data_IF_059575047800
#
_entry.id   IF_059575047800
#
_cell.length_a   1.000
_cell.length_b   1.000
_cell.length_c   1.000
_cell.angle_alpha   90.00
_cell.angle_beta   90.00
_cell.angle_gamma   90.00
#
_symmetry.space_group_name_H-M   'P 1'
#
loop_
_entity.id
_entity.type
_entity.pdbx_description
1 polymer ?
#
# COMPACT_ATOMS: atom_id res chain seq x y z
N UNK A 1 -16.94 48.17 -60.73
CA UNK A 1 -17.86 47.49 -59.38
C UNK A 1 -17.82 45.56 -59.62
N UNK A 2 -16.70 45.60 -59.10
CA UNK A 2 -16.27 43.97 -58.42
C UNK A 2 -15.20 43.74 -57.30
N UNK A 3 -14.68 44.72 -56.81
CA UNK A 3 -13.71 44.76 -55.91
C UNK A 3 -14.86 44.72 -54.66
N UNK A 4 -16.00 45.70 -54.25
CA UNK A 4 -16.52 45.86 -53.38
C UNK A 4 -17.75 44.97 -52.80
N UNK A 5 -17.39 43.72 -53.61
CA UNK A 5 -18.15 41.83 -53.38
C UNK A 5 -17.67 41.31 -52.39
N UNK A 6 -16.04 40.94 -52.78
CA UNK A 6 -15.08 40.09 -51.95
C UNK A 6 -15.10 40.80 -51.21
N UNK A 7 -14.77 42.37 -50.60
CA UNK A 7 -14.60 42.56 -49.01
C UNK A 7 -15.40 42.51 -48.10
N UNK A 8 -16.70 42.64 -48.70
CA UNK A 8 -17.68 42.31 -47.80
C UNK A 8 -18.09 40.90 -47.53
N UNK A 9 -17.89 40.10 -48.45
CA UNK A 9 -17.45 38.18 -47.80
C UNK A 9 -16.91 38.06 -47.24
N UNK A 10 -15.66 38.58 -47.31
CA UNK A 10 -14.31 38.30 -46.52
C UNK A 10 -14.70 39.05 -44.62
N UNK A 11 -15.25 40.42 -44.63
CA UNK A 11 -15.70 40.85 -43.35
C UNK A 11 -16.96 40.06 -42.66
N UNK A 12 -17.90 39.25 -43.57
CA UNK A 12 -19.12 38.31 -43.09
C UNK A 12 -18.39 37.24 -42.37
N UNK A 13 -17.44 36.68 -43.15
CA UNK A 13 -16.62 35.24 -42.38
C UNK A 13 -15.66 35.64 -41.45
N UNK A 14 -15.20 36.88 -41.07
CA UNK A 14 -14.49 37.28 -40.29
C UNK A 14 -15.54 37.73 -38.78
N UNK A 15 -16.51 37.86 -38.82
CA UNK A 15 -17.88 38.07 -37.71
C UNK A 15 -18.39 35.97 -37.46
N UNK A 16 -17.93 35.30 -37.89
CA UNK A 16 -18.30 33.93 -37.97
C UNK A 16 -18.06 33.14 -36.41
N UNK A 17 -16.90 33.73 -35.93
CA UNK A 17 -15.93 32.90 -34.99
C UNK A 17 -16.88 34.21 -33.20
N UNK A 18 -18.31 33.83 -33.17
CA UNK A 18 -18.92 33.70 -32.38
C UNK A 18 -18.25 33.07 -31.12
N UNK A 19 -17.22 34.05 -30.51
CA UNK A 19 -16.26 33.84 -29.05
C UNK A 19 -17.63 32.94 -28.31
N UNK A 20 -17.60 31.98 -28.48
CA UNK A 20 -18.13 31.08 -27.08
C UNK A 20 -16.78 30.89 -26.66
N UNK A 21 -16.94 31.36 -25.18
CA UNK A 21 -16.12 31.87 -24.27
C UNK A 21 -16.35 30.49 -23.66
N UNK A 22 -15.53 29.38 -23.52
CA UNK A 22 -15.60 28.47 -22.77
C UNK A 22 -15.65 28.72 -21.49
N UNK A 23 -16.84 27.79 -20.93
CA UNK A 23 -16.71 28.31 -19.60
C UNK A 23 -15.74 27.71 -18.92
N UNK A 24 -14.97 28.77 -18.18
CA UNK A 24 -13.96 28.56 -16.90
C UNK A 24 -13.88 27.25 -15.94
N UNK A 25 -13.25 26.82 -16.43
CA UNK A 25 -13.37 24.96 -15.31
C UNK A 25 -13.10 25.44 -13.83
N UNK A 26 -13.59 25.01 -13.05
CA UNK A 26 -13.65 25.23 -12.02
C UNK A 26 -13.03 23.72 -11.18
N UNK A 27 -12.45 23.68 -10.57
CA UNK A 27 -12.15 22.57 -9.78
C UNK A 27 -12.25 22.73 -8.60
N UNK A 28 -12.65 21.32 -8.46
CA UNK A 28 -13.33 20.93 -6.91
C UNK A 28 -12.83 19.70 -6.50
N UNK A 29 -12.97 19.55 -5.30
CA UNK A 29 -12.20 18.02 -4.47
C UNK A 29 -13.43 17.44 -3.78
N UNK A 30 -13.69 16.11 -3.84
CA UNK A 30 -14.57 15.55 -2.67
C UNK A 30 -13.78 14.68 -1.96
N UNK A 31 -14.17 14.08 -0.81
CA UNK A 31 -13.30 12.74 -0.25
C UNK A 31 -13.89 11.45 -0.78
N UNK A 32 -13.10 10.25 -0.90
CA UNK A 32 -13.38 8.93 -0.78
C UNK A 32 -14.67 8.92 -0.02
N UNK A 33 -15.58 7.98 -0.76
CA UNK A 33 -16.74 7.83 -0.18
C UNK A 33 -18.16 8.72 0.57
N UNK A 34 -17.17 10.21 0.17
CA UNK A 34 -18.38 11.02 0.64
C UNK A 34 -19.54 11.47 -0.49
N UNK A 35 -20.78 12.18 -0.11
CA UNK A 35 -21.57 12.27 -1.45
C UNK A 35 -21.16 13.96 -1.71
N UNK A 36 -21.17 13.60 -3.56
CA UNK A 36 -20.64 14.90 -3.78
C UNK A 36 -21.95 16.02 -4.70
N UNK A 37 -22.14 16.60 -4.32
CA UNK A 37 -22.84 17.60 -4.64
C UNK A 37 -22.30 18.85 -6.14
N UNK A 38 -23.12 18.93 -7.36
CA UNK A 38 -22.57 20.01 -8.19
C UNK A 38 -23.85 20.87 -8.87
N UNK A 39 -23.50 22.19 -8.92
CA UNK A 39 -24.48 22.92 -8.91
C UNK A 39 -24.47 23.41 -10.43
N UNK A 40 -25.11 23.59 -11.01
CA UNK A 40 -24.98 24.10 -12.59
C UNK A 40 -25.44 25.29 -12.90
N UNK A 41 -26.22 25.56 -12.17
CA UNK A 41 -26.57 27.42 -12.19
C UNK A 41 -27.26 27.64 -10.95
N UNK A 42 -27.35 28.79 -10.00
CA UNK A 42 -28.08 29.78 -9.36
C UNK A 42 -29.82 29.88 -9.74
N UNK A 43 -30.06 29.34 -10.92
CA UNK A 43 -31.57 29.40 -11.00
C UNK A 43 -32.88 28.75 -10.63
N UNK A 44 -33.79 29.00 -10.62
CA UNK A 44 -35.01 28.18 -9.78
C UNK A 44 -35.32 26.79 -10.86
N UNK A 45 -36.27 26.05 -10.33
CA UNK A 45 -36.84 24.99 -11.41
C UNK A 45 -37.66 25.74 -12.01
N UNK A 46 -38.62 26.78 -11.67
CA UNK A 46 -39.18 27.03 -13.04
C UNK A 46 -39.10 27.87 -14.30
N UNK A 47 -37.85 28.73 -14.09
CA UNK A 47 -37.50 29.44 -14.77
C UNK A 47 -37.04 28.61 -16.06
N UNK A 48 -36.24 27.23 -15.63
CA UNK A 48 -34.99 26.26 -16.26
C UNK A 48 -35.98 25.71 -17.45
N UNK A 49 -35.40 25.29 -19.08
CA UNK A 49 -36.26 24.87 -19.66
C UNK A 49 -35.54 23.71 -19.52
N UNK A 50 -34.54 23.13 -19.70
CA UNK A 50 -33.50 22.07 -19.74
C UNK A 50 -32.33 22.13 -19.19
N UNK A 51 -31.72 20.65 -18.60
CA UNK A 51 -30.41 21.09 -17.77
C UNK A 51 -29.74 19.28 -18.75
N UNK A 52 -28.63 19.73 -19.07
CA UNK A 52 -27.75 18.98 -19.64
C UNK A 52 -26.33 19.00 -18.85
N UNK A 53 -26.27 17.40 -18.18
CA UNK A 53 -25.09 17.19 -17.79
C UNK A 53 -24.09 16.47 -19.06
N UNK A 54 -23.03 16.44 -19.43
CA UNK A 54 -22.01 16.24 -20.06
C UNK A 54 -21.16 15.56 -19.16
N UNK A 55 -20.85 14.35 -19.09
CA UNK A 55 -20.01 13.74 -17.97
C UNK A 55 -18.82 12.95 -17.97
N UNK A 56 -17.24 13.60 -18.46
CA UNK A 56 -16.04 12.93 -18.85
C UNK A 56 -15.35 12.19 -17.83
N UNK A 57 -15.46 11.06 -17.54
CA UNK A 57 -14.66 10.11 -16.88
C UNK A 57 -13.32 9.73 -17.48
N UNK A 58 -13.06 9.07 -16.56
CA UNK A 58 -11.53 8.25 -17.63
C UNK A 58 -11.72 7.05 -18.29
N UNK A 59 -13.15 6.78 -18.42
CA UNK A 59 -13.04 5.59 -19.11
C UNK A 59 -14.32 5.51 -19.81
N UNK A 60 -15.15 6.34 -19.70
CA UNK A 60 -16.71 6.67 -20.01
C UNK A 60 -16.83 8.16 -20.18
N UNK A 61 -17.92 8.27 -21.35
CA UNK A 61 -18.46 9.68 -21.40
C UNK A 61 -19.56 9.33 -21.35
N UNK A 62 -20.84 9.71 -20.46
CA UNK A 62 -22.24 9.97 -20.67
C UNK A 62 -22.91 11.39 -20.26
N UNK A 63 -24.24 11.08 -20.26
CA UNK A 63 -25.13 12.27 -20.44
C UNK A 63 -26.25 12.27 -19.85
N UNK A 64 -26.51 13.30 -19.10
CA UNK A 64 -27.63 13.05 -18.26
C UNK A 64 -28.45 14.27 -18.88
N UNK A 65 -29.90 14.39 -18.74
CA UNK A 65 -30.58 15.11 -19.73
C UNK A 65 -31.90 15.11 -18.60
N UNK A 66 -32.08 16.63 -18.68
CA UNK A 66 -33.77 16.99 -17.69
C UNK A 66 -34.35 18.00 -18.17
N UNK A 67 -35.83 18.12 -18.68
CA UNK A 67 -36.51 18.71 -19.63
C UNK A 67 -37.88 18.38 -18.55
N UNK A 68 -38.33 20.06 -18.64
CA UNK A 68 -39.88 20.27 -18.57
C UNK A 68 -40.04 19.15 -17.12
N UNK A 69 -39.62 19.32 -16.29
CA UNK A 69 -39.91 18.88 -14.95
C UNK A 69 -39.88 17.09 -15.00
N UNK A 70 -39.27 16.48 -15.85
CA UNK A 70 -38.50 15.35 -15.88
C UNK A 70 -37.61 15.00 -16.57
N UNK A 71 -37.10 14.07 -15.91
CA UNK A 71 -35.93 13.55 -16.21
C UNK A 71 -35.97 12.41 -17.71
N UNK A 72 -35.58 12.85 -18.34
CA UNK A 72 -35.95 13.14 -19.97
C UNK A 72 -34.77 11.77 -20.33
N UNK A 73 -33.62 11.23 -20.42
CA UNK A 73 -32.47 10.03 -20.69
C UNK A 73 -31.33 10.62 -19.55
N UNK A 74 -31.10 9.22 -18.93
CA UNK A 74 -29.49 9.04 -18.19
C UNK A 74 -29.11 7.89 -19.04
N UNK A 75 -27.82 8.04 -20.00
CA UNK A 75 -27.43 7.19 -20.14
C UNK A 75 -26.09 6.72 -19.62
N UNK A 76 -26.03 6.69 -18.53
CA UNK A 76 -25.20 6.72 -17.37
C UNK A 76 -24.70 5.32 -16.50
N UNK A 77 -26.64 5.16 -16.44
CA UNK A 77 -26.52 3.76 -15.92
C UNK A 77 -26.30 3.92 -14.62
N UNK A 78 -25.21 4.62 -13.67
CA UNK A 78 -24.57 4.59 -12.41
C UNK A 78 -25.63 4.97 -11.38
N UNK A 79 -27.15 5.28 -11.22
CA UNK A 79 -27.93 5.88 -10.37
C UNK A 79 -27.58 7.05 -9.78
N UNK A 80 -26.62 7.99 -10.43
CA UNK A 80 -26.60 9.65 -10.22
C UNK A 80 -27.75 9.83 -10.11
N UNK A 81 -28.28 10.85 -9.31
CA UNK A 81 -29.68 11.49 -9.17
C UNK A 81 -29.23 12.54 -9.59
N UNK A 82 -30.51 13.41 -10.06
CA UNK A 82 -30.56 14.79 -10.04
C UNK A 82 -31.42 14.90 -9.27
N UNK A 83 -30.61 15.63 -8.07
CA UNK A 83 -31.87 15.89 -6.45
C UNK A 83 -32.35 17.43 -6.74
N UNK A 84 -33.37 17.32 -6.34
CA UNK A 84 -34.25 18.53 -5.83
C UNK A 84 -34.15 18.78 -4.07
N UNK A 85 -33.54 19.40 -3.56
CA UNK A 85 -33.42 19.34 -1.99
C UNK A 85 -34.58 20.34 -1.64
N UNK A 86 -35.07 21.95 -2.43
CA UNK A 86 -35.79 22.74 -2.00
C UNK A 86 -35.77 23.88 -3.37
N UNK A 87 -36.57 23.47 -4.83
CA UNK A 87 -37.34 23.87 -5.46
C UNK A 87 -36.24 25.22 -6.02
N UNK A 88 -35.15 24.81 -5.95
CA UNK A 88 -34.58 26.41 -6.38
C UNK A 88 -33.34 25.78 -7.02
N UNK A 89 -32.37 25.30 -7.37
CA UNK A 89 -31.65 24.48 -8.24
C UNK A 89 -31.32 23.50 -8.12
N UNK A 90 -30.70 22.95 -9.43
CA UNK A 90 -30.38 21.82 -10.00
C UNK A 90 -29.05 21.28 -9.18
N UNK A 91 -28.93 20.04 -9.05
CA UNK A 91 -27.62 19.63 -8.36
C UNK A 91 -27.62 18.24 -9.16
N UNK A 92 -26.42 18.03 -9.75
CA UNK A 92 -25.71 16.95 -9.98
C UNK A 92 -25.37 16.15 -8.22
N UNK A 93 -25.73 14.91 -8.15
CA UNK A 93 -25.96 13.87 -7.44
C UNK A 93 -24.67 12.64 -7.58
N UNK A 94 -23.44 12.83 -6.69
CA UNK A 94 -22.92 11.46 -6.80
C UNK A 94 -22.86 11.11 -5.46
N UNK A 95 -23.14 9.99 -4.78
CA UNK A 95 -23.47 9.42 -3.74
C UNK A 95 -22.09 8.33 -3.76
N UNK A 96 -21.47 8.12 -2.28
CA UNK A 96 -19.90 7.68 -1.98
C UNK A 96 -19.12 7.85 -3.76
N UNK A 97 -18.62 8.48 -3.36
CA UNK A 97 -17.72 9.23 -4.32
C UNK A 97 -16.55 8.30 -5.05
N UNK A 98 -16.01 8.22 -5.33
CA UNK A 98 -14.99 7.04 -6.16
C UNK A 98 -14.03 7.39 -6.46
N UNK A 99 -12.69 6.57 -7.14
CA UNK A 99 -12.01 7.01 -8.24
C UNK A 99 -12.38 6.81 -9.40
N UNK A 100 -13.48 6.09 -10.01
CA UNK A 100 -14.14 6.34 -11.34
C UNK A 100 -15.39 7.46 -11.64
N UNK A 101 -15.28 8.18 -10.25
CA UNK A 101 -16.36 9.45 -10.66
C UNK A 101 -15.13 10.78 -11.12
N UNK A 102 -13.73 10.59 -11.12
CA UNK A 102 -12.71 11.40 -11.53
C UNK A 102 -13.17 11.98 -12.81
N UNK A 103 -13.47 13.33 -13.07
CA UNK A 103 -13.32 13.60 -14.69
C UNK A 103 -13.78 14.63 -14.76
N UNK A 104 -14.34 15.23 -16.04
CA UNK A 104 -14.90 16.74 -16.25
C UNK A 104 -16.48 16.40 -16.71
N UNK A 105 -16.76 17.59 -15.29
CA UNK A 105 -18.58 17.41 -15.45
C UNK A 105 -18.34 18.71 -16.33
N UNK A 106 -19.50 18.88 -16.99
CA UNK A 106 -20.18 20.01 -18.08
C UNK A 106 -21.20 20.37 -18.02
N UNK A 107 -22.21 21.51 -17.98
CA UNK A 107 -23.37 21.32 -17.31
C UNK A 107 -23.72 22.63 -18.29
N UNK A 108 -25.18 22.57 -19.12
CA UNK A 108 -25.47 23.51 -19.92
C UNK A 108 -27.03 23.72 -18.86
N UNK A 109 -27.73 24.61 -19.13
CA UNK A 109 -28.78 24.99 -18.36
C UNK A 109 -28.98 26.01 -18.96
N UNK A 110 -30.42 25.89 -19.71
CA UNK A 110 -31.29 27.03 -20.55
C UNK A 110 -32.49 27.09 -19.92
N UNK A 111 -33.13 28.42 -20.09
CA UNK A 111 -33.84 29.56 -19.18
C UNK A 111 -34.48 30.28 -20.25
N UNK A 112 -35.68 30.83 -19.75
CA UNK A 112 -36.04 31.83 -20.81
C UNK A 112 -35.77 33.18 -21.05
N UNK A 113 -34.71 33.52 -20.25
CA UNK A 113 -33.78 34.74 -20.65
C UNK A 113 -32.52 34.15 -20.69
N UNK A 114 -32.16 32.90 -21.36
CA UNK A 114 -30.50 32.62 -21.81
C UNK A 114 -30.15 31.05 -21.55
N UNK A 115 -28.64 30.91 -21.33
CA UNK A 115 -28.31 29.71 -20.84
C UNK A 115 -26.96 29.89 -20.55
N UNK A 116 -26.90 28.94 -19.44
CA UNK A 116 -25.52 29.17 -18.36
C UNK A 116 -25.06 27.83 -18.58
N UNK A 117 -23.42 27.98 -18.95
CA UNK A 117 -22.88 26.68 -18.99
C UNK A 117 -21.56 26.97 -18.04
N UNK A 118 -21.29 25.94 -16.94
CA UNK A 118 -20.49 25.52 -16.44
C UNK A 118 -19.80 24.07 -16.34
N UNK A 119 -18.26 24.41 -16.05
CA UNK A 119 -17.70 23.02 -16.44
C UNK A 119 -16.27 22.86 -14.95
N UNK A 120 -17.01 21.67 -14.36
CA UNK A 120 -15.93 21.09 -13.05
C UNK A 120 -15.02 20.34 -13.25
N UNK A 121 -13.70 20.46 -13.20
CA UNK A 121 -12.71 19.19 -12.83
C UNK A 121 -12.79 18.70 -11.58
N UNK A 122 -13.00 17.73 -11.93
CA UNK A 122 -13.99 16.81 -10.26
C UNK A 122 -12.92 16.19 -9.88
N UNK A 123 -11.93 16.00 -8.92
CA UNK A 123 -11.01 15.71 -8.15
C UNK A 123 -11.15 14.65 -6.89
N UNK A 124 -10.42 13.71 -6.25
CA UNK A 124 -10.52 13.08 -4.75
C UNK A 124 -9.24 13.71 -4.15
N UNK A 125 -9.52 13.23 -3.16
CA UNK A 125 -8.79 13.44 -1.60
C UNK A 125 -8.89 12.20 -1.08
N UNK A 126 -7.66 11.90 -1.05
CA UNK A 126 -7.58 10.66 0.26
C UNK A 126 -6.77 10.68 0.77
N UNK A 127 -6.47 10.36 2.45
CA UNK A 127 -5.46 10.64 3.56
C UNK A 127 -4.54 9.54 3.12
N UNK A 128 -3.24 10.35 3.19
CA UNK A 128 -2.49 9.02 2.95
C UNK A 128 -2.38 8.62 4.69
N UNK A 129 -1.60 7.18 4.43
CA UNK A 129 -0.80 6.69 5.62
C UNK A 129 0.11 7.23 6.27
N UNK A 130 0.61 7.83 7.32
CA UNK A 130 1.99 8.23 7.73
C UNK A 130 2.47 7.91 8.96
N UNK A 131 3.90 7.58 8.74
CA UNK A 131 4.67 7.19 9.55
C UNK A 131 6.28 8.05 9.42
N UNK A 132 6.55 7.74 10.93
CA UNK A 132 7.95 8.36 11.04
C UNK A 132 8.99 7.30 11.94
N UNK A 133 10.27 7.38 11.04
CA UNK A 133 11.37 6.74 12.15
C UNK A 133 12.58 7.23 12.18
N UNK A 134 13.31 6.76 13.28
CA UNK A 134 14.69 6.59 12.68
C UNK A 134 15.79 5.04 12.31
N UNK A 135 16.78 5.23 11.20
CA UNK A 135 17.45 3.96 11.38
C UNK A 135 18.64 4.36 10.75
N UNK A 136 19.52 3.31 11.04
CA UNK A 136 20.65 3.21 11.60
C UNK A 136 20.86 2.67 9.63
N UNK A 137 21.92 3.85 9.48
CA UNK A 137 22.62 3.34 7.89
C UNK A 137 24.15 3.63 7.87
N UNK A 138 24.85 1.78 8.03
CA UNK A 138 26.17 2.14 8.19
C UNK A 138 26.81 2.89 9.30
N UNK A 139 27.08 4.12 9.33
CA UNK A 139 27.55 5.20 10.11
C UNK A 139 27.08 6.08 10.35
N UNK A 140 25.81 6.45 9.71
CA UNK A 140 24.77 7.71 9.97
C UNK A 140 23.79 7.23 10.33
N UNK A 141 22.87 7.93 11.42
CA UNK A 141 21.62 7.72 11.58
C UNK A 141 20.88 8.74 10.30
N UNK A 142 19.27 7.83 10.10
CA UNK A 142 18.89 8.57 8.87
C UNK A 142 17.13 8.53 9.49
N UNK A 143 16.85 10.00 9.74
CA UNK A 143 15.60 10.21 9.79
C UNK A 143 14.49 9.71 8.39
N UNK A 144 13.30 9.23 8.46
CA UNK A 144 12.67 8.32 7.44
C UNK A 144 11.06 9.30 8.06
N UNK A 145 10.34 9.67 6.94
CA UNK A 145 8.99 10.16 7.49
C UNK A 145 8.52 9.84 5.88
N UNK A 146 7.41 9.06 5.76
CA UNK A 146 6.42 8.63 4.55
C UNK A 146 4.79 8.95 4.83
N UNK A 147 4.47 9.51 3.58
CA UNK A 147 2.90 9.31 3.57
C UNK A 147 2.98 8.71 2.28
N UNK A 148 1.93 7.03 2.83
CA UNK A 148 2.01 6.28 1.75
C UNK A 148 0.45 6.30 1.50
N UNK A 149 0.08 6.30 -0.03
CA UNK A 149 -1.00 6.14 -0.90
C UNK A 149 -1.93 7.01 -0.29
N UNK A 150 -1.52 8.31 -0.39
CA UNK A 150 -2.12 9.70 -0.40
C UNK A 150 -2.74 9.78 -2.29
N UNK A 151 -3.69 11.06 -1.67
CA UNK A 151 -4.32 11.30 -3.45
C UNK A 151 -4.78 13.02 -3.03
N UNK A 152 -4.31 14.41 -3.43
CA UNK A 152 -2.82 14.25 -3.80
C UNK A 152 -1.55 13.88 -3.17
N UNK A 153 -0.65 13.94 -4.07
CA UNK A 153 0.57 14.20 -2.77
C UNK A 153 0.62 14.56 -2.08
N UNK A 154 1.14 14.25 -0.38
CA UNK A 154 1.62 15.28 0.31
C UNK A 154 2.91 16.03 0.39
N UNK A 155 2.70 16.97 1.24
CA UNK A 155 3.99 17.45 1.14
C UNK A 155 4.58 16.99 2.60
N UNK A 156 6.19 17.20 2.60
CA UNK A 156 6.73 16.46 3.81
C UNK A 156 7.95 17.53 3.90
N UNK A 157 8.08 17.52 5.29
CA UNK A 157 8.88 18.82 5.63
C UNK A 157 9.32 18.59 6.85
N UNK A 158 10.52 18.41 7.54
CA UNK A 158 11.26 18.87 8.63
C UNK A 158 11.38 19.80 9.48
N UNK A 159 11.23 19.56 11.06
CA UNK A 159 11.82 20.92 11.52
C UNK A 159 13.25 21.15 11.62
N UNK A 160 14.01 20.82 11.58
CA UNK A 160 15.58 21.21 10.78
C UNK A 160 15.54 21.70 10.00
N UNK A 161 16.30 22.96 9.94
CA UNK A 161 16.26 24.08 9.36
C UNK A 161 18.23 23.76 9.04
N UNK A 162 18.39 23.79 7.28
CA UNK A 162 19.63 24.01 6.98
C UNK A 162 20.11 22.73 6.69
N UNK A 163 19.46 21.51 6.65
CA UNK A 163 19.59 20.04 5.89
C UNK A 163 18.92 20.02 4.78
N UNK A 164 18.77 19.57 3.77
CA UNK A 164 18.31 19.14 2.50
C UNK A 164 17.45 17.79 2.57
N UNK A 165 16.86 17.28 2.87
CA UNK A 165 16.31 16.25 2.73
C UNK A 165 16.02 15.11 1.25
N UNK A 166 16.41 14.29 0.97
CA UNK A 166 16.17 13.28 0.17
C UNK A 166 14.63 12.80 -0.28
N UNK A 167 13.96 12.84 -1.51
CA UNK A 167 12.34 12.81 -1.38
C UNK A 167 11.99 11.89 -2.62
N UNK A 168 11.64 10.69 -2.22
CA UNK A 168 11.31 9.97 -3.73
C UNK A 168 10.07 10.23 -3.30
N UNK A 169 9.32 9.76 -4.98
CA UNK A 169 8.09 10.08 -4.79
C UNK A 169 7.39 8.56 -5.80
N UNK A 170 6.30 7.81 -5.42
CA UNK A 170 5.96 6.53 -5.98
C UNK A 170 4.74 6.72 -6.33
N UNK A 171 4.84 6.65 -7.38
CA UNK A 171 3.13 6.56 -8.13
C UNK A 171 2.65 5.16 -8.48
N UNK A 172 1.54 4.77 -8.09
CA UNK A 172 0.89 3.43 -7.77
C UNK A 172 -0.08 3.55 -9.07
N UNK A 173 -0.63 2.26 -9.84
CA UNK A 173 -1.45 2.25 -11.06
C UNK A 173 -2.82 2.47 -10.50
N UNK A 174 -3.19 2.73 -9.65
CA UNK A 174 -4.94 2.98 -9.14
C UNK A 174 -4.55 4.46 -8.88
N UNK A 175 -3.34 5.12 -9.39
CA UNK A 175 -3.40 6.33 -9.35
C UNK A 175 -3.09 7.05 -7.94
N UNK A 176 -3.15 6.53 -6.89
CA UNK A 176 -2.38 6.72 -5.61
C UNK A 176 -0.96 7.11 -5.79
N UNK A 177 -0.68 8.11 -4.96
CA UNK A 177 0.87 8.43 -4.62
C UNK A 177 1.60 8.62 -3.25
N UNK A 178 2.61 7.47 -3.22
CA UNK A 178 3.55 7.47 -2.30
C UNK A 178 4.92 8.35 -1.78
N UNK A 179 4.84 9.18 -1.00
CA UNK A 179 5.71 10.03 -0.77
C UNK A 179 6.75 9.98 0.55
N UNK A 180 7.91 9.72 0.51
CA UNK A 180 8.96 8.95 1.59
C UNK A 180 10.12 9.69 1.45
N UNK A 181 10.34 11.05 2.34
CA UNK A 181 11.74 11.82 2.97
C UNK A 181 12.42 11.27 3.73
N UNK A 182 13.98 11.63 3.49
CA UNK A 182 14.97 10.52 3.79
C UNK A 182 15.56 11.95 4.87
N UNK A 183 16.22 12.18 5.53
CA UNK A 183 17.16 12.93 6.60
C UNK A 183 18.20 12.31 7.03
N UNK A 184 19.20 13.13 6.44
CA UNK A 184 20.55 12.58 7.13
C UNK A 184 20.71 12.96 8.46
N UNK A 185 21.04 12.64 9.55
CA UNK A 185 21.37 13.18 10.56
C UNK A 185 23.15 13.19 11.26
N UNK A 186 23.67 14.41 11.01
CA UNK A 186 24.62 14.42 11.46
C UNK A 186 25.38 14.41 12.99
N UNK A 187 26.44 14.05 13.22
CA UNK A 187 26.71 13.84 14.91
C UNK A 187 26.66 15.62 15.37
N UNK A 188 26.11 15.92 16.78
CA UNK A 188 25.43 16.71 17.39
C UNK A 188 24.45 17.26 17.34
N UNK A 189 23.23 16.42 16.07
CA UNK A 189 22.04 17.04 16.00
C UNK A 189 21.26 16.43 16.82
N UNK A 190 20.32 16.93 17.93
CA UNK A 190 19.45 16.65 18.98
C UNK A 190 18.06 15.72 18.24
N UNK A 191 18.47 14.48 18.13
CA UNK A 191 17.17 13.97 17.68
C UNK A 191 15.82 13.64 18.27
N UNK A 192 15.85 13.87 19.58
CA UNK A 192 15.14 14.34 20.24
C UNK A 192 13.76 15.36 20.00
N UNK A 193 14.00 16.77 19.31
CA UNK A 193 13.40 17.60 18.74
C UNK A 193 13.28 17.56 17.27
N UNK A 194 13.74 16.25 16.59
CA UNK A 194 12.94 16.06 15.27
C UNK A 194 11.68 15.86 15.07
N UNK A 195 11.16 16.88 14.05
CA UNK A 195 9.38 16.16 13.90
C UNK A 195 9.24 16.62 12.41
N UNK A 196 8.70 15.55 12.28
CA UNK A 196 8.28 15.64 10.43
C UNK A 196 6.96 15.95 10.17
N UNK A 197 6.95 17.02 9.55
CA UNK A 197 5.99 17.92 9.06
C UNK A 197 5.32 17.24 7.74
N UNK A 198 3.71 16.92 8.05
CA UNK A 198 2.85 16.14 6.67
C UNK A 198 2.03 17.25 6.58
N UNK A 199 1.82 18.16 5.29
CA UNK A 199 0.60 18.46 5.06
C UNK A 199 0.10 18.00 3.85
N UNK A 200 -1.77 18.10 4.12
CA UNK A 200 -2.38 17.20 2.94
C UNK A 200 -3.27 17.90 2.95
N UNK A 201 -4.37 18.39 2.06
CA UNK A 201 -5.67 18.81 1.91
C UNK A 201 -6.37 18.02 2.55
N UNK A 202 -6.46 17.27 2.88
CA UNK A 202 -7.77 16.28 3.28
C UNK A 202 -7.60 16.67 4.77
N UNK A 203 -6.86 17.00 5.43
CA UNK A 203 -6.48 17.49 6.96
C UNK A 203 -6.69 19.39 7.15
N UNK A 204 -7.36 19.95 8.12
CA UNK A 204 -7.32 21.05 8.49
C UNK A 204 -6.15 21.49 8.99
N UNK A 205 -4.96 20.58 9.60
CA UNK A 205 -4.44 20.82 10.30
C UNK A 205 -3.14 19.72 9.62
N UNK A 206 -1.90 20.00 10.02
CA UNK A 206 -0.23 19.34 9.93
C UNK A 206 -0.45 18.12 10.45
N UNK A 207 0.01 16.60 9.97
CA UNK A 207 0.15 15.84 10.78
C UNK A 207 1.50 16.18 10.96
N UNK A 208 2.22 16.03 12.60
CA UNK A 208 3.22 15.93 13.46
C UNK A 208 3.69 14.65 13.79
N UNK A 209 5.20 14.29 13.32
CA UNK A 209 5.38 13.07 13.99
C UNK A 209 6.35 13.15 14.59
N UNK A 210 7.19 12.49 15.42
CA UNK A 210 8.39 12.23 15.93
C UNK A 210 9.13 10.94 15.86
N UNK A 211 10.50 10.72 14.82
CA UNK A 211 10.60 9.77 15.06
C UNK A 211 11.49 8.82 16.33
N UNK A 212 10.36 7.89 16.18
CA UNK A 212 11.09 6.85 17.08
C UNK A 212 12.32 5.99 16.35
N UNK A 213 13.40 5.65 17.29
CA UNK A 213 14.16 4.68 16.97
C UNK A 213 13.46 3.24 16.71
N UNK A 214 13.29 2.83 15.19
CA UNK A 214 13.33 2.05 15.32
C UNK A 214 14.19 0.45 15.57
N UNK A 215 14.27 -0.17 16.46
CA UNK A 215 14.78 -1.15 17.00
C UNK A 215 14.57 -2.54 15.59
N UNK A 216 16.30 -2.82 15.45
CA UNK A 216 16.03 -3.31 14.38
C UNK A 216 15.39 -4.69 14.67
N UNK A 217 14.15 -5.16 14.33
CA UNK A 217 14.27 -6.91 14.30
C UNK A 217 14.78 -7.28 13.63
N UNK A 218 15.25 -8.39 14.45
CA UNK A 218 17.44 -9.10 13.34
C UNK A 218 17.14 -10.58 13.79
N UNK A 219 16.21 -10.95 12.71
CA UNK A 219 16.08 -12.56 12.13
C UNK A 219 17.46 -13.64 12.54
N UNK A 220 18.14 -12.87 12.17
CA UNK A 220 19.50 -14.06 12.26
C UNK A 220 19.73 -14.00 13.56
N UNK A 221 19.18 -13.29 14.76
CA UNK A 221 19.54 -13.73 15.93
C UNK A 221 18.48 -14.82 16.97
N UNK A 222 17.39 -14.59 16.01
CA UNK A 222 16.55 -15.77 16.50
C UNK A 222 16.72 -17.01 15.61
N UNK A 223 17.65 -17.30 14.29
CA UNK A 223 18.26 -17.71 13.94
C UNK A 223 19.02 -18.52 14.61
N UNK A 224 20.10 -17.80 15.56
CA UNK A 224 21.25 -17.98 16.26
C UNK A 224 20.62 -18.78 17.09
N UNK A 225 19.44 -18.07 17.82
CA UNK A 225 19.14 -19.03 19.33
C UNK A 225 18.32 -19.99 18.77
N UNK A 226 17.92 -20.51 17.53
CA UNK A 226 17.51 -21.77 17.63
C UNK A 226 18.55 -22.50 16.85
N UNK A 227 19.39 -22.27 16.56
CA UNK A 227 20.43 -23.24 16.69
C UNK A 227 21.53 -23.74 17.71
N UNK A 228 21.41 -22.58 18.85
CA UNK A 228 21.97 -22.99 19.85
C UNK A 228 20.77 -24.19 20.91
N UNK A 229 19.74 -23.83 21.00
CA UNK A 229 18.48 -24.65 21.37
C UNK A 229 18.65 -25.95 20.74
N UNK A 230 18.82 -26.34 19.47
CA UNK A 230 19.02 -27.41 18.29
C UNK A 230 20.55 -28.51 18.97
N UNK A 231 21.35 -27.70 19.47
CA UNK A 231 22.54 -28.05 19.96
C UNK A 231 22.16 -28.66 21.46
N UNK A 232 21.62 -27.65 21.94
CA UNK A 232 21.35 -28.21 23.22
C UNK A 232 20.35 -29.49 23.23
N UNK A 233 19.06 -29.26 22.71
CA UNK A 233 18.48 -30.45 22.60
C UNK A 233 19.02 -31.23 22.07
N UNK A 234 19.99 -31.76 21.08
CA UNK A 234 20.88 -33.11 20.65
C UNK A 234 21.96 -33.61 21.76
N UNK A 235 22.21 -32.27 22.52
CA UNK A 235 23.40 -32.73 23.55
C UNK A 235 22.57 -33.40 24.77
N UNK A 236 21.66 -33.15 24.90
CA UNK A 236 20.82 -33.83 26.61
C UNK A 236 20.21 -35.18 25.80
N UNK A 237 19.60 -35.15 24.61
CA UNK A 237 19.43 -36.55 24.33
C UNK A 237 20.72 -37.71 24.06
N UNK A 238 22.11 -36.99 23.77
CA UNK A 238 23.09 -37.80 23.85
C UNK A 238 23.46 -38.43 25.29
N UNK A 239 23.38 -37.35 26.72
CA UNK A 239 23.58 -37.82 27.76
C UNK A 239 22.96 -38.85 28.25
N UNK A 240 21.39 -38.69 27.44
CA UNK A 240 20.44 -39.28 27.63
C UNK A 240 20.54 -41.08 27.39
N UNK A 241 21.32 -41.13 25.87
CA UNK A 241 21.27 -42.34 25.60
C UNK A 241 22.81 -43.23 26.27
N UNK A 242 23.58 -42.21 26.62
CA UNK A 242 24.64 -42.78 27.35
C UNK A 242 24.44 -43.42 28.70
N UNK A 243 23.36 -42.44 29.68
CA UNK A 243 22.66 -42.55 30.94
C UNK A 243 22.11 -44.41 30.74
N UNK A 244 21.39 -44.56 29.45
CA UNK A 244 20.62 -45.94 29.27
C UNK A 244 21.39 -46.91 29.20
N UNK A 245 22.22 -46.44 28.43
CA UNK A 245 23.85 -47.51 27.96
C UNK A 245 23.95 -48.05 29.11
N UNK A 246 24.30 -47.16 30.25
CA UNK A 246 25.30 -47.27 31.16
C UNK A 246 24.46 -48.24 32.20
N UNK A 247 23.50 -47.35 32.48
CA UNK A 247 22.18 -48.32 33.21
C UNK A 247 21.96 -49.96 32.71
N UNK A 248 22.08 -50.07 31.12
CA UNK A 248 21.65 -51.48 30.72
C UNK A 248 22.94 -52.38 31.00
N UNK A 249 24.41 -52.09 31.20
CA UNK A 249 25.47 -52.47 31.78
C UNK A 249 25.20 -53.22 33.11
N UNK A 250 24.28 -52.29 34.11
CA UNK A 250 24.39 -53.09 35.35
C UNK A 250 23.06 -53.86 35.65
N UNK A 251 22.30 -54.26 34.74
CA UNK A 251 21.39 -55.02 34.62
C UNK A 251 21.92 -56.57 34.19
N UNK A 252 22.93 -56.95 33.62
CA UNK A 252 23.52 -58.13 32.86
C UNK A 252 24.07 -58.49 34.04
N UNK A 253 24.51 -58.04 35.32
CA UNK A 253 25.71 -58.63 35.83
C UNK A 253 24.24 -59.25 37.61
N UNK A 254 23.14 -59.58 37.17
CA UNK A 254 22.46 -59.90 38.22
C UNK A 254 21.99 -61.94 37.90
N UNK A 255 22.18 -62.06 36.56
CA UNK A 255 21.30 -63.61 36.41
C UNK A 255 22.52 -64.67 36.49
N UNK A 256 23.28 -63.84 36.91
CA UNK A 256 24.58 -65.29 37.08
C UNK A 256 25.38 -65.51 38.75
N UNK A 257 23.92 -65.85 39.71
CA UNK A 257 24.64 -66.35 41.02
C UNK A 257 23.24 -67.05 41.37
N UNK A 258 23.49 -68.33 41.86
CA UNK A 258 22.77 -69.11 42.56
C UNK A 258 22.40 -70.40 42.08
N UNK A 259 23.21 -71.55 42.60
CA UNK A 259 22.78 -73.07 43.33
C UNK A 259 23.83 -73.75 43.29
N UNK A 260 24.22 -74.79 44.54
CA UNK A 260 25.48 -75.97 44.47
C UNK A 260 24.61 -77.56 44.19
N UNK A 261 25.35 -78.14 45.02
CA UNK A 261 26.79 -78.92 45.26
C UNK A 261 26.44 -80.62 44.81
N UNK A 262 27.32 -81.30 45.51
CA UNK A 262 28.40 -82.25 44.91
C UNK A 262 28.27 -83.76 44.47
N UNK A 263 29.17 -84.64 43.55
CA UNK A 263 29.74 -86.10 43.79
C UNK A 263 30.29 -86.08 42.57
N UNK A 264 31.14 -86.84 42.54
CA UNK A 264 31.70 -87.79 43.06
C UNK A 264 33.52 -88.58 42.00
N UNK A 265 34.15 -88.87 42.80
CA UNK A 265 35.28 -89.40 41.99
C UNK A 265 35.17 -90.80 41.19
N UNK A 266 36.46 -90.78 40.17
CA UNK A 266 36.87 -91.84 39.82
C UNK A 266 37.35 -91.31 37.95
N UNK A 267 38.64 -91.90 37.49
CA UNK A 267 39.72 -92.59 37.62
C UNK A 267 39.87 -92.47 36.38
N UNK A 268 41.63 -92.50 35.77
CA UNK A 268 42.37 -92.81 35.15
C UNK A 268 42.15 -92.60 33.89
N UNK A 269 42.88 -92.22 32.56
CA UNK A 269 44.46 -92.51 32.46
C UNK A 269 45.16 -92.04 31.49
N UNK A 270 45.95 -91.66 31.49
CA UNK A 270 47.03 -90.77 29.87
C UNK A 270 47.09 -91.61 28.97
N UNK A 271 47.44 -92.29 27.71
CA UNK A 271 48.66 -91.51 27.29
C UNK A 271 48.74 -90.46 25.60
N UNK A 272 49.75 -89.56 25.55
CA UNK A 272 51.11 -89.47 24.52
C UNK A 272 50.66 -90.00 22.99
N UNK A 273 50.82 -88.69 22.96
CA UNK A 273 51.51 -88.70 21.00
C UNK A 273 50.53 -89.14 19.82
N UNK A 274 50.75 -88.18 18.81
CA UNK A 274 52.29 -87.67 18.17
C UNK A 274 52.08 -86.64 16.96
N UNK A 275 52.86 -85.60 16.99
CA UNK A 275 52.91 -84.56 15.39
C UNK A 275 53.65 -85.28 14.64
N UNK A 276 52.62 -84.76 13.30
CA UNK A 276 52.81 -85.02 12.20
C UNK A 276 53.24 -83.76 11.06
N UNK A 277 54.25 -83.43 11.19
CA UNK A 277 54.77 -81.95 10.01
C UNK A 277 54.74 -82.65 8.77
N UNK A 278 54.17 -82.17 8.12
CA UNK A 278 54.47 -81.98 6.39
C UNK A 278 54.12 -80.47 6.03
N UNK A 279 54.88 -79.34 5.44
CA UNK A 279 56.22 -79.26 4.51
C UNK A 279 55.35 -78.32 3.70
N UNK A 280 55.76 -76.83 3.36
CA UNK A 280 55.08 -76.37 2.53
C UNK A 280 56.56 -76.57 1.14
N UNK A 281 56.16 -77.19 -0.22
CA UNK A 281 57.11 -76.77 -0.99
C UNK A 281 57.10 -75.44 -1.97
N UNK A 282 58.33 -75.45 -1.96
CA UNK A 282 58.57 -74.18 -2.56
C UNK A 282 59.02 -74.15 -4.06
N UNK A 283 59.05 -73.41 -4.99
CA UNK A 283 59.58 -73.70 -6.32
C UNK A 283 59.09 -74.53 -7.32
N UNK A 284 58.25 -74.57 -9.21
CA UNK A 284 58.89 -73.97 -10.12
C UNK A 284 57.98 -73.22 -10.59
#
# INVERSE_FOLDING_TARGET
MRDVTWICVAVILLVSKVWSLDPGIQNVTFNLGSDANLTCSGKSWNETLFVIWTIQLKHRTCKITWKDGVQDKDNCSDGKPLGNKSKAQFYLSIPNFSTEDVGIYKCESVFSGGNKNDAFNVTITVPPVTSAWLEHKVKKMVAVCKAERGRPAANISWSLQGIAPFVTTHHDSDGFISVASHLELTKGVDAENLTCVIRHPYWKQDRILAPELREGYFPWLLILIGVVVLIVLVGLVFLAHKKIMTLRSCKQSEISFSKSPPTEDVEEVEPYASYVQRENSIYN
#
